data_IF_517668946136
#
_entry.id   IF_517668946136
#
_cell.length_a   1.000
_cell.length_b   1.000
_cell.length_c   1.000
_cell.angle_alpha   90.00
_cell.angle_beta   90.00
_cell.angle_gamma   90.00
#
_symmetry.space_group_name_H-M   'P 1'
#
loop_
_entity.id
_entity.type
_entity.pdbx_description
1 polymer ?
#
# COMPACT_ATOMS: atom_id res chain seq x y z
N UNK A 1 16.75 28.05 -21.03
CA UNK A 1 16.27 27.87 -19.91
C UNK A 1 16.56 26.70 -19.06
N UNK A 2 16.48 25.43 -19.17
CA UNK A 2 17.37 24.10 -17.97
C UNK A 2 18.54 24.42 -17.69
N UNK A 3 19.39 24.68 -18.95
CA UNK A 3 21.11 24.61 -18.98
C UNK A 3 21.34 25.48 -17.98
N UNK A 4 20.83 26.59 -17.98
CA UNK A 4 20.90 27.57 -16.97
C UNK A 4 20.87 27.79 -15.56
N UNK A 5 19.82 26.52 -15.76
CA UNK A 5 19.61 26.20 -13.95
C UNK A 5 20.41 24.98 -13.64
N UNK A 6 21.14 24.06 -14.39
CA UNK A 6 22.09 23.30 -13.96
C UNK A 6 23.26 23.91 -13.86
N UNK A 7 23.61 25.51 -14.52
CA UNK A 7 24.84 25.73 -14.29
C UNK A 7 25.19 26.82 -12.63
N UNK A 8 24.09 26.52 -12.08
CA UNK A 8 23.74 27.54 -10.73
C UNK A 8 24.51 26.90 -9.90
N UNK A 9 25.76 27.79 -9.45
CA UNK A 9 26.60 27.07 -8.34
C UNK A 9 25.35 26.65 -6.95
N UNK A 10 24.95 27.64 -6.49
CA UNK A 10 23.74 26.87 -5.60
C UNK A 10 22.66 26.05 -5.66
N UNK A 11 22.12 25.89 -7.15
CA UNK A 11 21.55 24.27 -7.37
C UNK A 11 22.02 23.31 -6.96
N UNK A 12 23.32 23.55 -7.55
CA UNK A 12 24.21 22.22 -7.32
C UNK A 12 24.58 21.88 -5.96
N UNK A 13 24.67 22.84 -5.43
CA UNK A 13 24.87 22.80 -3.98
C UNK A 13 23.33 22.00 -2.96
N UNK A 14 22.39 23.01 -3.62
CA UNK A 14 21.17 22.24 -3.36
C UNK A 14 20.84 20.63 -3.95
N UNK A 15 21.04 20.33 -4.66
CA UNK A 15 20.94 19.38 -5.26
C UNK A 15 21.61 17.92 -4.63
N UNK A 16 23.18 18.14 -4.35
CA UNK A 16 23.94 17.79 -3.63
C UNK A 16 23.41 17.49 -2.01
N UNK A 17 23.38 18.76 -1.51
CA UNK A 17 23.06 18.21 -0.04
C UNK A 17 21.56 17.78 0.09
N UNK A 18 20.08 17.29 -0.92
CA UNK A 18 19.24 17.16 -0.85
C UNK A 18 19.37 15.55 -1.18
N UNK A 19 21.05 15.21 -1.99
CA UNK A 19 21.16 13.79 -2.68
C UNK A 19 21.75 13.60 -1.12
N UNK A 20 22.40 13.64 -0.43
CA UNK A 20 23.35 13.38 1.29
C UNK A 20 22.18 13.58 1.80
N UNK A 21 21.09 14.66 1.95
CA UNK A 21 20.46 14.05 3.03
C UNK A 21 19.00 13.16 3.30
N UNK A 22 18.78 12.45 1.50
CA UNK A 22 18.50 11.58 1.00
C UNK A 22 19.03 10.20 1.59
N UNK A 23 20.49 9.99 1.29
CA UNK A 23 21.32 9.05 1.74
C UNK A 23 21.36 8.87 3.02
N UNK A 24 21.38 9.94 3.72
CA UNK A 24 22.17 10.36 5.26
C UNK A 24 20.45 9.43 5.88
N UNK A 25 19.56 9.85 5.60
CA UNK A 25 17.79 9.24 5.88
C UNK A 25 17.99 7.85 5.61
N UNK A 26 18.26 7.10 4.70
CA UNK A 26 18.56 5.87 4.46
C UNK A 26 19.59 4.83 5.27
N UNK A 27 20.24 5.51 5.92
CA UNK A 27 21.58 4.94 6.91
C UNK A 27 20.50 5.12 8.47
N UNK A 28 19.21 5.62 8.79
CA UNK A 28 18.83 5.14 10.05
C UNK A 28 18.53 3.82 9.82
N UNK A 29 18.50 3.19 11.23
CA UNK A 29 18.29 1.66 11.23
C UNK A 29 17.45 1.49 11.73
N UNK A 30 16.42 0.87 10.73
CA UNK A 30 14.90 0.16 11.25
C UNK A 30 14.80 -0.55 12.10
N UNK A 31 14.75 0.07 13.04
CA UNK A 31 14.27 -1.52 14.58
C UNK A 31 13.53 -2.20 14.25
N UNK A 32 13.98 -2.99 13.52
CA UNK A 32 12.94 -4.54 13.92
C UNK A 32 12.29 -4.72 15.03
N UNK A 33 11.05 -4.52 15.13
CA UNK A 33 10.47 -4.93 16.24
C UNK A 33 9.90 -6.42 15.59
N UNK A 34 10.29 -7.37 16.76
CA UNK A 34 9.59 -8.65 16.80
C UNK A 34 8.23 -8.50 16.59
N UNK A 35 7.68 -9.00 15.66
CA UNK A 35 6.57 -8.14 14.60
C UNK A 35 5.10 -9.29 15.43
N UNK A 36 4.12 -8.80 15.99
CA UNK A 36 3.49 -9.29 15.97
C UNK A 36 2.70 -10.09 14.76
N UNK A 37 2.38 -11.79 14.77
CA UNK A 37 1.90 -12.39 14.06
C UNK A 37 0.74 -11.91 12.83
N UNK A 38 1.00 -12.17 11.73
CA UNK A 38 -0.62 -11.77 10.94
C UNK A 38 -1.97 -12.02 11.18
N UNK A 39 -1.74 -12.87 11.99
CA UNK A 39 -2.69 -13.49 12.92
C UNK A 39 -2.59 -14.01 14.31
N UNK A 40 -2.99 -13.44 15.49
CA UNK A 40 -3.29 -13.99 16.46
C UNK A 40 -3.33 -15.36 17.23
N UNK A 41 -2.83 -16.52 15.89
CA UNK A 41 -3.66 -18.27 16.73
C UNK A 41 -2.34 -18.72 15.73
N UNK A 42 -2.07 -19.88 16.23
CA UNK A 42 -1.08 -20.53 15.80
C UNK A 42 0.24 -20.87 15.91
N UNK A 43 0.67 -20.19 17.10
CA UNK A 43 2.16 -20.37 17.83
C UNK A 43 1.69 -21.21 18.80
N UNK A 44 2.85 -21.91 19.38
CA UNK A 44 3.35 -22.07 21.22
C UNK A 44 2.68 -22.01 21.54
N UNK A 45 2.30 -20.50 22.19
CA UNK A 45 1.66 -19.92 23.57
C UNK A 45 -0.05 -19.09 22.91
N UNK A 46 -0.68 -19.74 21.71
CA UNK A 46 -1.43 -18.91 21.22
C UNK A 46 -2.55 -20.25 21.07
N UNK A 47 -3.84 -19.73 21.03
CA UNK A 47 -4.82 -20.48 20.62
C UNK A 47 -5.03 -21.11 19.58
N UNK A 48 -5.56 -22.46 19.07
CA UNK A 48 -5.95 -22.93 17.53
C UNK A 48 -6.83 -21.82 16.62
N UNK A 49 -6.09 -21.64 15.30
CA UNK A 49 -7.13 -20.84 14.13
C UNK A 49 -8.21 -21.48 14.12
N UNK A 50 -9.47 -20.61 13.95
CA UNK A 50 -10.72 -21.00 13.45
C UNK A 50 -10.63 -20.05 12.41
N UNK A 51 -12.07 -20.19 11.62
CA UNK A 51 -12.50 -19.79 10.50
C UNK A 51 -12.58 -18.22 10.84
N UNK A 52 -12.77 -17.77 11.72
CA UNK A 52 -12.80 -16.02 12.01
C UNK A 52 -11.40 -15.67 11.74
N UNK A 53 -10.54 -16.26 12.18
CA UNK A 53 -8.36 -15.76 12.38
C UNK A 53 -8.55 -15.86 10.72
N UNK A 54 -9.06 -16.48 9.62
CA UNK A 54 -8.95 -16.38 8.29
C UNK A 54 -9.74 -15.01 7.92
N UNK A 55 -10.75 -14.63 8.01
CA UNK A 55 -11.07 -13.33 7.91
C UNK A 55 -9.92 -12.02 8.35
N UNK A 56 -10.03 -12.02 9.52
CA UNK A 56 -8.84 -11.56 9.91
C UNK A 56 -7.40 -11.68 9.47
N UNK A 57 -7.29 -12.53 8.57
CA UNK A 57 -6.04 -12.43 8.19
C UNK A 57 -6.13 -11.99 6.66
N UNK A 58 -7.67 -11.98 6.19
CA UNK A 58 -7.70 -11.09 4.97
C UNK A 58 -7.40 -9.42 5.12
N UNK A 59 -7.94 -9.22 5.83
CA UNK A 59 -7.98 -7.72 6.73
C UNK A 59 -6.97 -7.58 7.08
N UNK A 60 -5.91 -8.12 7.87
CA UNK A 60 -4.48 -7.67 7.94
C UNK A 60 -3.65 -7.65 6.50
N UNK A 61 -3.91 -8.75 5.71
CA UNK A 61 -3.11 -8.67 4.47
C UNK A 61 -3.37 -7.29 3.68
N UNK A 62 -4.72 -7.11 3.26
CA UNK A 62 -5.26 -5.73 2.77
C UNK A 62 -4.53 -4.39 3.77
N UNK A 63 -4.68 -4.29 4.80
CA UNK A 63 -4.04 -3.20 5.76
C UNK A 63 -2.85 -3.30 5.75
N UNK A 64 -2.04 -4.42 5.31
CA UNK A 64 -0.72 -4.22 5.00
C UNK A 64 -0.25 -3.79 3.69
N UNK A 65 -1.19 -4.34 2.73
CA UNK A 65 -0.63 -3.87 1.14
C UNK A 65 -1.09 -2.54 0.97
N UNK A 66 -2.74 -2.35 1.29
CA UNK A 66 -3.10 -1.09 0.60
C UNK A 66 -2.97 0.44 1.65
N UNK A 67 -3.04 0.42 2.91
CA UNK A 67 -2.68 1.24 4.05
C UNK A 67 -1.83 1.77 5.25
N UNK A 68 -1.78 2.68 5.27
CA UNK A 68 -1.05 2.65 6.33
C UNK A 68 -1.20 2.11 7.82
N UNK A 69 -0.28 1.17 8.09
CA UNK A 69 -0.38 0.62 9.17
C UNK A 69 1.12 0.31 10.61
N UNK A 70 0.85 0.15 11.30
CA UNK A 70 2.18 -0.29 12.20
C UNK A 70 3.19 -2.21 11.67
N UNK A 71 1.95 -2.71 10.80
CA UNK A 71 2.56 -3.84 10.00
C UNK A 71 3.61 -3.36 9.01
N UNK A 72 3.29 -2.47 8.49
CA UNK A 72 3.92 -1.87 7.21
C UNK A 72 4.87 -0.46 7.41
N UNK A 73 5.35 -0.44 8.39
CA UNK A 73 6.08 0.77 9.56
C UNK A 73 5.34 1.96 8.54
N UNK A 74 4.39 2.27 8.43
CA UNK A 74 3.14 3.33 7.84
C UNK A 74 3.39 3.54 6.30
N UNK A 75 4.47 2.17 5.31
CA UNK A 75 4.12 2.58 3.87
C UNK A 75 3.39 1.25 3.24
N UNK A 76 2.61 1.59 2.93
CA UNK A 76 1.67 0.29 1.96
C UNK A 76 2.59 0.36 1.01
N UNK A 77 2.84 -0.78 0.46
CA UNK A 77 3.57 -1.13 -0.97
C UNK A 77 2.78 -1.15 -2.05
N UNK A 78 1.16 -1.34 -2.20
CA UNK A 78 0.82 -0.78 -3.58
C UNK A 78 0.50 0.35 -4.07
N UNK A 79 0.32 1.25 -2.85
CA UNK A 79 0.38 2.63 -3.39
C UNK A 79 1.72 3.36 -3.21
N UNK A 80 2.56 2.80 -2.72
CA UNK A 80 3.94 3.07 -2.88
C UNK A 80 4.88 2.63 -4.64
N UNK A 81 4.09 1.48 -5.05
CA UNK A 81 4.84 1.04 -6.22
C UNK A 81 4.09 1.57 -7.46
N UNK A 82 2.84 1.82 -7.15
CA UNK A 82 2.11 2.96 -8.02
C UNK A 82 2.10 4.63 -7.96
N UNK A 83 2.58 5.03 -6.87
CA UNK A 83 3.49 6.13 -6.63
C UNK A 83 4.61 6.32 -8.00
N UNK A 84 5.27 5.12 -7.56
CA UNK A 84 6.66 5.37 -8.79
C UNK A 84 6.18 4.81 -9.98
N UNK A 85 5.48 4.41 -10.44
CA UNK A 85 4.96 4.02 -12.20
C UNK A 85 4.13 4.93 -12.48
N UNK A 86 3.81 6.66 -11.81
CA UNK A 86 3.18 7.74 -12.32
C UNK A 86 3.92 8.90 -12.02
N UNK A 87 5.35 8.34 -11.42
CA UNK A 87 6.86 9.35 -11.52
C UNK A 87 7.23 8.75 -13.05
N UNK A 88 7.00 7.70 -13.12
CA UNK A 88 7.91 7.25 -14.16
C UNK A 88 7.04 7.73 -15.71
N UNK A 89 5.67 7.54 -15.72
CA UNK A 89 5.20 7.71 -16.49
C UNK A 89 4.78 9.21 -16.95
N UNK A 90 4.61 10.03 -15.88
CA UNK A 90 4.76 11.25 -16.11
C UNK A 90 6.53 11.96 -16.23
N UNK A 91 7.53 11.73 -16.41
CA UNK A 91 8.57 11.85 -16.43
C UNK A 91 9.00 11.17 -18.41
N UNK A 92 8.11 10.08 -18.44
CA UNK A 92 7.86 10.11 -19.73
C UNK A 92 7.55 11.26 -20.44
N UNK A 93 6.18 11.42 -20.27
CA UNK A 93 5.08 12.46 -20.56
C UNK A 93 6.05 14.00 -20.49
N UNK A 94 7.03 14.22 -19.79
CA UNK A 94 7.00 15.44 -19.68
C UNK A 94 8.29 15.40 -20.87
N UNK A 95 9.14 14.26 -20.51
CA UNK A 95 10.26 14.29 -21.78
C UNK A 95 10.28 13.76 -23.31
N UNK A 96 8.81 13.68 -23.42
CA UNK A 96 8.71 13.19 -24.82
C UNK A 96 9.07 14.24 -25.99
N UNK A 97 9.09 15.46 -25.85
CA UNK A 97 9.63 16.20 -26.73
C UNK A 97 8.98 16.38 -28.58
N UNK A 98 8.17 15.99 -28.22
CA UNK A 98 7.13 15.25 -29.83
C UNK A 98 7.44 13.94 -30.31
N UNK A 99 8.15 13.11 -29.28
CA UNK A 99 8.15 12.09 -29.93
C UNK A 99 7.02 10.77 -29.84
N UNK A 100 5.98 10.35 -30.79
CA UNK A 100 5.12 9.59 -30.88
C UNK A 100 4.76 8.56 -29.90
N UNK A 101 6.30 7.70 -29.56
CA UNK A 101 7.23 6.26 -29.09
C UNK A 101 6.93 6.93 -27.37
N UNK A 102 7.31 7.97 -26.64
CA UNK A 102 7.34 8.57 -25.47
C UNK A 102 5.77 8.46 -25.22
N UNK A 103 5.37 9.36 -25.89
CA UNK A 103 3.60 9.47 -25.73
C UNK A 103 3.10 8.70 -25.37
N UNK A 104 3.21 7.36 -26.19
CA UNK A 104 2.02 5.80 -26.30
C UNK A 104 2.74 5.69 -24.93
N UNK A 105 3.68 5.25 -25.03
CA UNK A 105 4.32 4.76 -23.61
C UNK A 105 4.44 5.62 -22.58
N UNK A 106 4.15 6.43 -21.99
CA UNK A 106 3.67 7.44 -21.12
C UNK A 106 1.98 7.30 -20.56
N UNK A 107 1.27 6.98 -21.63
CA UNK A 107 -0.07 6.83 -21.69
C UNK A 107 -0.31 5.60 -21.30
N UNK A 108 0.25 4.62 -21.35
CA UNK A 108 0.22 3.25 -21.09
C UNK A 108 0.63 3.24 -19.95
N UNK A 109 1.75 3.81 -19.21
CA UNK A 109 2.12 3.50 -18.22
C UNK A 109 1.38 3.98 -16.96
N UNK A 110 0.91 5.07 -17.32
CA UNK A 110 -0.65 6.22 -16.23
C UNK A 110 -1.66 4.94 -16.38
N UNK A 111 -1.86 4.92 -17.89
CA UNK A 111 -3.37 4.43 -17.32
C UNK A 111 -3.37 2.89 -17.00
N UNK A 112 -2.40 1.96 -17.47
CA UNK A 112 -2.00 0.91 -16.37
C UNK A 112 -2.18 0.75 -14.93
N UNK A 113 -1.16 1.90 -14.46
CA UNK A 113 -0.75 1.97 -13.29
C UNK A 113 -2.72 2.40 -12.23
N UNK A 114 -3.45 3.42 -13.37
CA UNK A 114 -4.94 3.64 -12.61
C UNK A 114 -6.00 2.77 -12.93
N UNK A 115 -5.82 1.75 -13.71
CA UNK A 115 -6.69 0.76 -13.99
C UNK A 115 -6.50 -0.07 -13.13
N UNK A 116 -4.86 -0.28 -12.02
CA UNK A 116 -4.61 -1.56 -11.53
C UNK A 116 -4.91 -1.26 -10.33
N UNK A 117 -5.17 0.62 -9.94
CA UNK A 117 -5.44 1.24 -8.48
C UNK A 117 -6.85 0.87 -8.51
N UNK A 118 -7.61 1.30 -9.45
CA UNK A 118 -9.42 0.72 -9.88
C UNK A 118 -9.92 -0.36 -9.23
N UNK A 119 -8.79 -1.41 -10.21
CA UNK A 119 -9.28 -3.05 -9.26
C UNK A 119 -9.02 -3.20 -7.85
N UNK A 120 -7.72 -2.88 -7.68
CA UNK A 120 -7.10 -3.48 -6.34
C UNK A 120 -8.83 -2.87 -4.97
N UNK A 121 -8.59 -1.58 -5.14
CA UNK A 121 -9.31 -0.75 -4.38
C UNK A 121 -10.99 -1.09 -4.82
N UNK A 122 -11.41 -1.49 -5.70
CA UNK A 122 -12.77 -1.77 -6.24
C UNK A 122 -12.99 -3.63 -5.36
N UNK A 123 -12.42 -4.36 -5.65
CA UNK A 123 -11.90 -5.61 -4.81
C UNK A 123 -11.88 -5.43 -3.90
N UNK A 124 -11.40 -4.57 -3.12
CA UNK A 124 -11.82 -3.91 -1.80
C UNK A 124 -13.16 -3.67 -1.75
N UNK A 125 -13.95 -2.53 -2.28
CA UNK A 125 -15.22 -2.81 -2.31
C UNK A 125 -16.46 -3.85 -2.21
N UNK A 126 -15.90 -4.35 -3.19
CA UNK A 126 -16.96 -5.59 -3.86
C UNK A 126 -16.78 -6.39 -2.78
N UNK A 127 -15.65 -6.97 -2.15
CA UNK A 127 -15.40 -7.84 -1.14
C UNK A 127 -16.29 -7.69 0.10
N UNK A 128 -16.46 -6.68 0.66
CA UNK A 128 -16.93 -6.06 1.44
C UNK A 128 -18.60 -5.96 1.41
N UNK A 129 -19.09 -5.41 0.23
CA UNK A 129 -20.30 -5.46 -0.22
C UNK A 129 -21.45 -6.81 -0.32
N UNK A 130 -19.99 -7.80 -0.67
CA UNK A 130 -20.26 -9.19 -0.29
C UNK A 130 -20.72 -9.44 1.57
N UNK A 131 -19.62 -9.51 1.97
CA UNK A 131 -19.13 -9.80 3.04
C UNK A 131 -20.69 -9.14 4.26
N UNK A 132 -20.86 -8.13 3.56
CA UNK A 132 -22.18 -7.28 4.27
C UNK A 132 -23.53 -7.70 3.97
N UNK A 133 -23.29 -7.91 2.54
CA UNK A 133 -24.64 -8.93 2.40
C UNK A 133 -24.65 -9.55 2.97
N UNK A 134 -23.97 -10.44 3.55
CA UNK A 134 -24.10 -12.13 3.86
C UNK A 134 -24.19 -11.97 5.66
N UNK A 135 -24.19 -10.40 6.39
CA UNK A 135 -24.48 -10.32 7.43
C UNK A 135 -23.18 -10.84 8.41
N UNK A 136 -21.95 -11.30 7.73
CA UNK A 136 -20.33 -11.44 8.34
C UNK A 136 -19.57 -10.30 8.46
N UNK A 137 -20.28 -9.21 7.87
CA UNK A 137 -19.70 -7.41 8.36
C UNK A 137 -20.50 -6.09 8.14
N UNK A 138 -19.59 -5.63 9.28
CA UNK A 138 -20.01 -4.01 8.71
C UNK A 138 -19.24 -2.98 7.93
N UNK A 139 -19.97 -2.49 7.46
CA UNK A 139 -19.28 -1.48 6.91
C UNK A 139 -18.72 -0.49 7.73
N UNK A 140 -17.04 -0.28 7.86
CA UNK A 140 -16.40 0.52 8.77
C UNK A 140 -16.00 2.16 7.72
N UNK A 141 -15.05 2.73 8.74
CA UNK A 141 -14.16 3.70 7.67
C UNK A 141 -13.11 3.47 7.15
N UNK A 142 -12.67 4.14 5.77
CA UNK A 142 -12.15 4.10 5.07
C UNK A 142 -10.83 2.91 4.86
N UNK A 143 -10.18 3.26 6.63
CA UNK A 143 -9.25 2.38 6.68
C UNK A 143 -9.38 1.09 7.67
N UNK A 144 -10.39 1.01 7.65
CA UNK A 144 -11.28 -0.27 8.75
C UNK A 144 -12.27 -0.79 7.67
N UNK A 145 -12.21 -0.66 6.60
CA UNK A 145 -13.07 -0.72 5.40
C UNK A 145 -14.42 -1.80 5.90
N UNK A 146 -13.91 -2.66 6.42
CA UNK A 146 -14.76 -4.03 6.86
C UNK A 146 -14.21 -4.35 8.19
N UNK A 147 -15.04 -4.30 9.44
CA UNK A 147 -15.34 -5.03 10.53
C UNK A 147 -15.86 -5.96 9.98
N UNK A 148 -14.69 -7.22 10.18
CA UNK A 148 -15.44 -8.62 10.67
C UNK A 148 -15.84 -9.01 12.31
N UNK A 149 -17.37 -8.93 12.34
CA UNK A 149 -17.83 -9.17 13.27
C UNK A 149 -17.48 -10.79 13.95
N UNK A 150 -16.57 -11.20 14.19
CA UNK A 150 -16.64 -12.38 14.84
C UNK A 150 -17.71 -13.09 15.42
N UNK A 151 -18.90 -13.41 15.56
CA UNK A 151 -19.63 -13.65 16.64
C UNK A 151 -20.43 -14.74 16.07
N UNK A 152 -19.29 -15.66 15.18
CA UNK A 152 -19.87 -16.56 14.73
C UNK A 152 -20.15 -17.84 15.59
N UNK A 153 -20.62 -18.62 16.75
CA UNK A 153 -20.68 -19.22 17.53
C UNK A 153 -20.63 -20.52 16.51
N UNK A 154 -19.47 -21.33 16.31
CA UNK A 154 -19.70 -22.81 15.51
C UNK A 154 -19.15 -23.76 16.59
N UNK A 155 -19.14 -23.23 17.85
CA UNK A 155 -18.76 -24.17 18.72
C UNK A 155 -19.81 -23.80 20.27
N UNK A 156 -20.38 -25.45 21.25
CA UNK A 156 -20.86 -25.25 22.55
C UNK A 156 -20.12 -23.96 23.29
N UNK A 157 -21.17 -23.33 23.99
CA UNK A 157 -20.70 -22.29 24.89
C UNK A 157 -19.34 -23.06 25.36
N UNK A 158 -18.03 -22.48 25.10
CA UNK A 158 -17.06 -22.50 26.76
C UNK A 158 -18.26 -22.38 28.37
N UNK A 159 -17.96 -23.32 28.94
CA UNK A 159 -18.16 -22.86 30.47
C UNK A 159 -18.14 -21.75 31.27
#
# INVERSE_FOLDING_TARGET
MIKEMWQNRTMKKLLSVSLLLALALSFVPVFSYAQEGLVPCGGETQPPCDACHVFKLINNIERFLLFPSPFNNGVPPVPAVAAIFLLIGGFYLLTAAGSPEKLQKAKTILAATIVGLIIVYGALLLLGAVLSSAGVAQWGDFRDWVKVECDVQFGPPSP
#
